data_IF_146866690486
#
_entry.id   IF_146866690486
#
_cell.length_a   1.000
_cell.length_b   1.000
_cell.length_c   1.000
_cell.angle_alpha   90.00
_cell.angle_beta   90.00
_cell.angle_gamma   90.00
#
_symmetry.space_group_name_H-M   'P 1'
#
loop_
_entity.id
_entity.type
_entity.pdbx_description
1 polymer ?
#
# COMPACT_ATOMS: atom_id res chain seq x y z
N UNK A 1 -11.33 38.03 2.62
CA UNK A 1 -11.79 37.98 1.66
C UNK A 1 -13.69 37.59 1.24
N UNK A 2 -13.63 37.80 0.53
CA UNK A 2 -15.59 37.85 0.22
C UNK A 2 -16.24 36.44 -0.06
N UNK A 3 -15.12 35.11 -0.60
CA UNK A 3 -15.54 34.18 -0.15
C UNK A 3 -15.31 33.75 1.14
N UNK A 4 -14.47 33.77 1.73
CA UNK A 4 -14.19 32.95 3.52
C UNK A 4 -15.65 33.59 3.74
N UNK A 5 -16.28 34.62 4.02
CA UNK A 5 -17.25 35.26 4.49
C UNK A 5 -18.56 34.23 4.35
N UNK A 6 -18.60 34.02 2.73
CA UNK A 6 -19.77 33.53 2.65
C UNK A 6 -19.75 31.37 3.13
N UNK A 7 -18.50 31.07 3.19
CA UNK A 7 -18.40 29.59 3.70
C UNK A 7 -18.30 30.11 5.48
N UNK A 8 -18.53 30.54 6.25
CA UNK A 8 -18.28 31.22 7.72
C UNK A 8 -16.68 30.83 8.16
N UNK A 9 -15.89 30.35 7.15
CA UNK A 9 -14.24 30.01 7.48
C UNK A 9 -13.33 31.18 8.46
N UNK A 10 -14.07 32.02 8.04
CA UNK A 10 -13.83 33.12 9.12
C UNK A 10 -13.41 33.07 10.41
N UNK A 11 -14.55 32.71 10.84
CA UNK A 11 -14.49 32.20 12.57
C UNK A 11 -13.52 31.45 12.74
N UNK A 12 -12.78 30.25 11.97
CA UNK A 12 -12.37 29.03 12.68
C UNK A 12 -10.43 29.96 12.56
N UNK A 13 -9.75 29.53 13.81
CA UNK A 13 -8.29 29.75 13.69
C UNK A 13 -7.74 28.72 12.59
N UNK A 14 -7.16 29.35 12.07
CA UNK A 14 -6.13 28.58 10.94
C UNK A 14 -4.66 29.27 11.49
N UNK A 15 -3.36 27.53 11.32
CA UNK A 15 -2.15 27.71 11.06
C UNK A 15 -1.67 27.34 10.07
N UNK A 16 -0.66 28.52 9.57
CA UNK A 16 0.12 28.06 8.53
C UNK A 16 1.23 27.32 9.06
N UNK A 17 1.87 26.47 8.55
CA UNK A 17 2.96 25.92 8.49
C UNK A 17 3.82 25.65 7.11
N UNK A 18 5.22 26.04 7.13
CA UNK A 18 5.48 26.53 5.70
C UNK A 18 7.15 25.44 5.97
N UNK A 19 7.29 24.92 4.87
CA UNK A 19 8.19 24.00 5.24
C UNK A 19 9.05 24.12 4.27
N UNK A 20 10.34 24.33 4.16
CA UNK A 20 11.00 24.56 2.96
C UNK A 20 11.88 23.10 2.92
N UNK A 21 11.64 22.46 1.93
CA UNK A 21 12.37 21.51 0.94
C UNK A 21 13.50 21.70 0.36
N UNK A 22 14.84 21.40 0.84
CA UNK A 22 15.64 21.81 -0.22
C UNK A 22 16.28 20.77 -1.38
N UNK A 23 15.84 19.59 -1.17
CA UNK A 23 15.92 18.37 -2.02
C UNK A 23 15.12 18.34 -3.42
N UNK A 24 13.69 19.43 -3.50
CA UNK A 24 13.13 20.11 -4.41
C UNK A 24 13.03 21.36 -4.38
N UNK A 25 14.42 22.02 -4.21
CA UNK A 25 13.98 23.53 -4.16
C UNK A 25 12.42 24.58 -3.47
N UNK A 26 11.73 23.83 -3.19
CA UNK A 26 10.01 24.11 -2.89
C UNK A 26 9.43 24.37 -1.93
N UNK A 27 9.28 25.21 -1.36
CA UNK A 27 8.21 25.55 0.22
C UNK A 27 6.84 25.01 -0.23
N UNK A 28 6.69 24.07 1.08
CA UNK A 28 5.17 23.62 1.22
C UNK A 28 4.91 23.74 2.14
N UNK A 29 3.60 24.56 1.59
CA UNK A 29 2.91 25.65 2.86
C UNK A 29 1.39 24.80 3.01
N UNK A 30 1.36 24.41 4.68
CA UNK A 30 -0.01 23.79 5.26
C UNK A 30 -0.09 24.34 6.04
N UNK A 31 -1.48 24.32 5.72
CA UNK A 31 -3.01 25.16 6.61
C UNK A 31 -3.12 23.72 7.47
N UNK A 32 -3.75 24.31 8.89
CA UNK A 32 -4.23 23.25 9.72
C UNK A 32 -4.72 23.90 10.48
N UNK A 33 -5.86 23.40 11.41
CA UNK A 33 -7.00 23.91 12.21
C UNK A 33 -6.67 23.49 13.84
N UNK A 34 -5.57 22.49 13.97
CA UNK A 34 -4.52 22.06 15.07
C UNK A 34 -3.45 22.87 15.04
N UNK A 35 -4.30 23.36 16.59
CA UNK A 35 -2.94 24.75 16.84
C UNK A 35 -2.33 24.22 18.39
N UNK A 36 -2.50 22.85 18.54
CA UNK A 36 -1.96 21.79 19.39
C UNK A 36 -0.24 21.81 19.34
N UNK A 37 -0.24 20.77 18.19
CA UNK A 37 0.52 20.16 17.87
C UNK A 37 2.03 20.67 17.12
N UNK A 38 3.37 20.34 17.43
CA UNK A 38 3.93 21.18 17.05
C UNK A 38 4.36 20.75 15.37
N UNK A 39 4.53 21.83 14.85
CA UNK A 39 4.73 22.21 13.31
C UNK A 39 5.61 21.11 12.87
N UNK A 40 6.39 20.07 13.25
CA UNK A 40 7.07 18.58 13.03
C UNK A 40 5.77 17.70 12.84
N UNK A 41 5.01 17.31 13.66
CA UNK A 41 4.29 16.31 13.61
C UNK A 41 3.33 16.66 12.67
N UNK A 42 2.56 18.19 12.46
CA UNK A 42 2.15 18.27 11.66
C UNK A 42 2.60 18.08 9.64
N UNK A 43 4.26 18.31 9.93
CA UNK A 43 4.48 17.68 8.82
C UNK A 43 4.90 16.75 8.29
N UNK A 44 4.59 15.72 9.21
CA UNK A 44 5.13 14.18 9.32
C UNK A 44 4.12 13.37 8.80
N UNK A 45 2.48 14.10 9.46
CA UNK A 45 1.48 13.68 9.24
C UNK A 45 1.30 14.13 7.66
N UNK A 46 1.53 15.38 6.86
CA UNK A 46 1.53 15.79 6.04
C UNK A 46 2.70 14.85 4.75
N UNK A 47 3.13 14.15 5.46
CA UNK A 47 4.22 13.35 4.58
C UNK A 47 3.06 11.99 4.36
N UNK A 48 2.57 11.60 5.45
CA UNK A 48 1.45 10.47 4.99
C UNK A 48 0.63 10.39 4.08
N UNK A 49 0.31 11.89 3.45
CA UNK A 49 -0.55 12.01 2.31
C UNK A 49 0.08 11.11 1.17
N UNK A 50 1.64 11.13 1.05
CA UNK A 50 1.69 10.62 -0.25
C UNK A 50 2.03 8.98 0.18
N UNK A 51 2.30 8.76 1.10
CA UNK A 51 1.68 6.78 1.16
C UNK A 51 0.54 6.70 0.69
N UNK A 52 -0.12 7.47 1.18
CA UNK A 52 -2.37 7.07 0.45
C UNK A 52 -2.24 7.03 -1.17
N UNK A 53 -1.36 8.17 -1.82
CA UNK A 53 -0.85 8.22 -2.98
C UNK A 53 -0.50 7.03 -3.33
N UNK A 54 1.02 6.58 -2.92
CA UNK A 54 1.25 5.36 -3.25
C UNK A 54 0.44 4.08 -2.98
N UNK A 55 -0.49 3.87 -2.73
CA UNK A 55 -1.13 2.76 -1.97
C UNK A 55 -2.28 2.89 -3.14
N UNK A 56 -2.75 4.38 -3.72
CA UNK A 56 -4.24 3.99 -4.47
C UNK A 56 -3.42 4.03 -6.02
N UNK A 57 -1.89 4.02 -6.10
CA UNK A 57 -1.00 3.70 -7.36
C UNK A 57 -1.03 2.00 -7.25
N UNK A 58 -0.25 1.67 -6.45
CA UNK A 58 -0.13 0.02 -6.38
C UNK A 58 -1.33 -0.20 -6.53
N UNK A 59 -2.52 0.24 -5.80
CA UNK A 59 -3.95 -0.54 -6.05
C UNK A 59 -4.55 -0.50 -7.65
N UNK A 60 -4.55 0.61 -8.25
CA UNK A 60 -4.42 0.95 -10.13
C UNK A 60 -3.24 0.07 -10.42
N UNK A 61 -2.20 -0.29 -10.05
CA UNK A 61 -1.34 -1.24 -10.70
C UNK A 61 -1.60 -2.30 -10.90
N UNK A 62 -2.28 -3.23 -9.92
CA UNK A 62 -2.16 -4.75 -9.17
C UNK A 62 -3.71 -4.97 -9.49
N UNK A 63 -4.95 -3.67 -9.53
CA UNK A 63 -6.19 -3.78 -10.10
C UNK A 63 -6.16 -3.88 -11.51
N UNK A 64 -4.97 -3.98 -12.48
CA UNK A 64 -5.49 -4.26 -14.07
C UNK A 64 -6.61 -4.96 -14.57
N UNK A 65 -7.85 -4.21 -14.65
CA UNK A 65 -8.86 -5.17 -14.56
C UNK A 65 -8.81 -5.27 -16.35
N UNK A 66 -8.28 -6.40 -16.78
CA UNK A 66 -7.77 -6.86 -17.79
C UNK A 66 -8.91 -6.90 -18.26
N UNK A 67 -9.84 -7.30 -18.13
CA UNK A 67 -11.23 -8.11 -18.44
C UNK A 67 -12.80 -7.17 -18.00
N UNK A 68 -13.34 -6.59 -18.15
CA UNK A 68 -14.94 -6.55 -17.34
C UNK A 68 -15.50 -7.84 -17.69
N UNK A 69 -16.09 -8.60 -16.64
CA UNK A 69 -16.90 -9.42 -16.52
C UNK A 69 -18.03 -9.10 -17.22
N UNK A 70 -18.17 -8.05 -16.82
CA UNK A 70 -20.12 -7.29 -16.89
C UNK A 70 -19.74 -5.77 -17.78
N UNK A 71 -20.41 -5.34 -18.70
CA UNK A 71 -20.37 -3.58 -18.76
C UNK A 71 -21.56 -2.82 -17.96
N UNK A 72 -22.28 -3.71 -17.07
CA UNK A 72 -23.08 -2.60 -16.25
C UNK A 72 -22.62 -1.72 -15.36
N UNK A 73 -23.08 -0.94 -14.97
CA UNK A 73 -22.32 0.22 -13.71
C UNK A 73 -22.37 -0.96 -12.65
N UNK A 74 -23.05 -1.65 -11.95
CA UNK A 74 -23.36 -2.40 -10.95
C UNK A 74 -21.72 -3.23 -11.08
N UNK A 75 -21.62 -3.95 -12.17
CA UNK A 75 -21.35 -5.14 -12.48
C UNK A 75 -19.65 -4.88 -12.13
N UNK A 76 -18.94 -3.23 -12.75
CA UNK A 76 -18.00 -2.89 -12.47
C UNK A 76 -17.93 -2.57 -11.04
N UNK A 77 -18.97 -1.57 -10.43
CA UNK A 77 -19.04 -1.50 -9.11
C UNK A 77 -18.65 -2.84 -8.29
N UNK A 78 -19.06 -3.81 -8.13
CA UNK A 78 -19.01 -5.26 -7.76
C UNK A 78 -17.57 -5.71 -7.85
N UNK A 79 -16.91 -5.68 -9.05
CA UNK A 79 -15.97 -6.00 -9.42
C UNK A 79 -14.85 -5.11 -8.69
N UNK A 80 -14.80 -4.10 -8.49
CA UNK A 80 -13.95 -3.00 -8.27
C UNK A 80 -14.29 -3.68 -6.50
N UNK A 81 -15.05 -3.28 -5.74
CA UNK A 81 -15.14 -4.00 -4.39
C UNK A 81 -14.92 -5.18 -3.98
N UNK A 82 -14.98 -6.51 -4.74
CA UNK A 82 -14.53 -7.88 -4.39
C UNK A 82 -13.03 -7.68 -5.00
N UNK A 83 -12.25 -7.06 -5.67
CA UNK A 83 -10.91 -7.02 -5.92
C UNK A 83 -10.35 -5.75 -5.12
N UNK A 84 -10.95 -4.86 -4.23
CA UNK A 84 -10.53 -4.05 -3.19
C UNK A 84 -10.13 -5.15 -1.18
N UNK A 85 -11.29 -5.87 -1.47
CA UNK A 85 -11.41 -7.08 -0.51
C UNK A 85 -10.16 -8.03 -0.86
N UNK A 86 -10.21 -8.42 -1.64
CA UNK A 86 -9.31 -9.28 -2.01
C UNK A 86 -8.02 -9.01 -2.25
N UNK A 87 -7.48 -7.90 -2.56
CA UNK A 87 -6.59 -6.92 -2.08
C UNK A 87 -6.28 -6.84 -0.59
N UNK A 88 -7.13 -6.70 0.22
CA UNK A 88 -7.05 -6.53 1.60
C UNK A 88 -6.84 -7.38 2.35
N UNK A 89 -7.46 -8.45 2.12
CA UNK A 89 -7.07 -9.91 2.53
C UNK A 89 -5.76 -10.37 2.06
N UNK A 90 -5.37 -9.82 1.13
CA UNK A 90 -4.04 -10.66 0.44
C UNK A 90 -3.10 -9.67 1.50
N UNK A 91 -3.34 -8.56 2.06
CA UNK A 91 -2.13 -7.56 2.63
C UNK A 91 -2.42 -8.33 3.58
N UNK A 92 -3.03 -8.55 4.48
CA UNK A 92 -3.77 -8.87 6.01
C UNK A 92 -3.00 -10.50 6.21
N UNK A 93 -2.98 -11.35 5.37
CA UNK A 93 -2.39 -12.01 5.45
C UNK A 93 -0.74 -12.35 5.06
N UNK A 94 0.09 -11.64 4.30
CA UNK A 94 1.06 -11.52 4.10
C UNK A 94 1.61 -10.41 4.97
N UNK A 95 0.76 -9.74 6.05
CA UNK A 95 1.43 -8.96 7.14
C UNK A 95 1.08 -9.87 8.25
N UNK A 96 0.11 -10.73 8.67
CA UNK A 96 -0.06 -12.30 9.83
C UNK A 96 0.49 -12.95 9.65
N UNK A 97 1.11 -13.67 8.49
CA UNK A 97 1.15 -15.24 8.31
C UNK A 97 2.67 -14.73 7.78
N UNK A 98 3.23 -13.83 6.90
CA UNK A 98 4.57 -14.29 6.23
C UNK A 98 5.49 -13.75 7.16
N UNK A 99 6.57 -14.24 7.22
CA UNK A 99 8.22 -14.25 8.65
C UNK A 99 8.62 -13.29 7.14
N UNK A 100 8.55 -13.12 6.02
CA UNK A 100 9.29 -12.54 5.25
C UNK A 100 9.09 -11.65 4.49
N UNK A 101 8.73 -10.48 4.27
CA UNK A 101 8.70 -9.39 3.36
C UNK A 101 8.62 -9.98 1.60
N UNK A 102 7.81 -10.74 1.03
CA UNK A 102 7.53 -11.11 -0.82
C UNK A 102 7.15 -10.13 -1.20
N UNK A 103 7.72 -10.18 -2.41
CA UNK A 103 7.19 -8.94 -3.36
C UNK A 103 5.96 -9.77 -3.69
N UNK A 104 5.11 -8.24 -3.92
CA UNK A 104 3.31 -9.07 -4.38
C UNK A 104 3.41 -10.04 -5.18
N UNK A 105 4.05 -10.22 -6.60
CA UNK A 105 3.76 -11.47 -7.58
C UNK A 105 4.29 -12.78 -7.07
N UNK A 106 5.08 -13.20 -6.34
CA UNK A 106 5.54 -14.13 -5.78
C UNK A 106 4.40 -14.77 -4.84
N UNK A 107 4.05 -13.66 -4.28
CA UNK A 107 2.54 -13.79 -3.19
C UNK A 107 1.43 -13.99 -4.16
N UNK A 108 1.34 -13.85 -4.96
CA UNK A 108 -0.39 -14.20 -5.80
C UNK A 108 0.38 -15.06 -6.32
N UNK A 109 1.33 -15.75 -6.57
CA UNK A 109 1.66 -17.06 -7.27
C UNK A 109 1.75 -18.00 -6.64
N UNK A 110 2.03 -18.13 -5.28
CA UNK A 110 1.58 -18.79 -4.01
C UNK A 110 0.00 -19.02 -3.36
N UNK A 111 -0.49 -17.90 -3.47
CA UNK A 111 -2.12 -18.36 -3.42
C UNK A 111 -2.68 -18.69 -3.96
N UNK A 112 -2.47 -18.54 -5.96
CA UNK A 112 -2.61 -19.39 -6.85
C UNK A 112 -2.72 -20.83 -6.96
N UNK A 113 -1.41 -21.33 -6.31
CA UNK A 113 -1.32 -22.57 -5.69
C UNK A 113 -2.51 -23.20 -4.42
N UNK A 114 -2.30 -22.45 -3.72
CA UNK A 114 -2.88 -22.47 -2.23
C UNK A 114 -4.64 -22.84 -2.76
N UNK A 115 -5.12 -22.22 -3.63
CA UNK A 115 -6.31 -22.04 -4.18
C UNK A 115 -6.86 -23.36 -5.17
N UNK A 116 -5.51 -23.74 -5.84
CA UNK A 116 -5.93 -24.62 -6.96
C UNK A 116 -5.39 -25.95 -6.39
N UNK A 117 -4.74 -26.08 -5.04
CA UNK A 117 -4.03 -27.50 -4.38
C UNK A 117 -4.80 -27.47 -2.62
N UNK A 118 -5.58 -26.34 -2.50
CA UNK A 118 -6.34 -26.51 -1.19
C UNK A 118 -5.24 -26.45 -0.01
N UNK A 119 -3.88 -26.18 -0.43
CA UNK A 119 -2.62 -26.12 0.54
C UNK A 119 -3.16 -25.09 1.82
N UNK A 120 -2.35 -25.72 2.61
CA UNK A 120 -1.85 -25.00 4.21
C UNK A 120 -1.66 -23.24 3.47
N UNK A 121 -2.12 -22.30 4.19
CA UNK A 121 -1.60 -21.05 3.81
C UNK A 121 -0.26 -20.76 4.52
N UNK A 122 -0.37 -21.38 5.37
CA UNK A 122 1.43 -21.03 6.27
C UNK A 122 2.30 -22.36 5.62
N UNK A 123 2.21 -23.30 4.87
CA UNK A 123 3.23 -24.21 4.13
C UNK A 123 3.47 -23.47 2.71
N UNK A 124 2.24 -22.60 2.33
CA UNK A 124 2.62 -22.02 0.72
C UNK A 124 2.95 -20.98 1.63
N UNK A 125 2.95 -20.14 2.32
CA UNK A 125 3.46 -18.81 2.83
C UNK A 125 5.14 -19.56 3.40
N UNK A 126 5.61 -20.14 3.68
CA UNK A 126 7.37 -20.74 4.34
C UNK A 126 7.41 -21.31 3.88
N UNK A 127 7.23 -22.34 3.06
CA UNK A 127 7.96 -23.81 2.27
C UNK A 127 7.78 -23.69 0.73
N UNK A 128 7.07 -22.64 -0.03
CA UNK A 128 7.32 -22.86 -1.56
C UNK A 128 8.28 -21.69 -1.91
N UNK A 129 9.65 -22.12 -1.34
CA UNK A 129 10.18 -20.66 -1.52
C UNK A 129 11.92 -21.60 -1.70
N UNK A 130 11.81 -22.95 -1.25
CA UNK A 130 12.45 -24.15 -1.71
C UNK A 130 12.63 -24.50 -3.07
N UNK A 131 12.93 -23.39 -3.46
CA UNK A 131 13.42 -24.03 -5.14
C UNK A 131 14.89 -24.30 -5.09
N UNK A 132 15.52 -25.79 -5.87
CA UNK A 132 15.96 -26.36 -5.55
C UNK A 132 17.54 -26.10 -4.76
N UNK A 133 17.41 -26.29 -3.64
CA UNK A 133 18.95 -26.05 -2.66
C UNK A 133 20.02 -26.60 -3.97
N UNK A 134 20.55 -25.68 -4.41
CA UNK A 134 21.50 -26.19 -5.33
C UNK A 134 22.71 -26.39 -4.27
N UNK A 135 23.07 -27.89 -4.53
CA UNK A 135 23.53 -28.37 -3.88
C UNK A 135 25.14 -28.22 -3.84
N UNK A 136 25.70 -27.19 -3.38
CA UNK A 136 27.16 -26.78 -3.04
C UNK A 136 28.02 -28.17 -2.92
N UNK A 137 28.62 -28.88 -4.61
CA UNK A 137 29.70 -29.53 -4.15
C UNK A 137 30.40 -29.25 -3.10
N UNK A 138 30.70 -30.18 -2.01
CA UNK A 138 31.82 -30.28 -1.06
C UNK A 138 32.85 -30.42 -1.76
N UNK A 139 33.90 -29.69 -1.75
CA UNK A 139 35.49 -30.00 -1.84
C UNK A 139 35.52 -30.69 -1.18
N UNK A 140 35.74 -32.21 -1.31
CA UNK A 140 36.42 -32.91 -1.13
C UNK A 140 38.14 -32.59 -1.42
N UNK A 141 38.86 -32.49 -0.35
CA UNK A 141 39.86 -31.70 -0.20
C UNK A 141 40.10 -32.79 1.08
N UNK A 142 40.51 -34.01 0.82
CA UNK A 142 41.26 -34.86 1.67
C UNK A 142 42.59 -35.33 1.50
N UNK A 143 43.48 -34.55 1.88
CA UNK A 143 44.80 -35.47 2.21
C UNK A 143 46.15 -34.33 0.45
#
# INVERSE_FOLDING_TARGET
GTKAIKTKMNEHKLRLVSVYKEDENKVIQIITNNLDWTARTVVDLYKKRWDIELFFKAMKQNLQIKTFVGTSENAVKSQLYIALISYLLLELINRTIAKKTKTFSNFVEKIRLCLVFYLSMEYVCNQVGEGAKKNKKSNQNSI
#
